data_IF_178220701969
#
_entry.id   IF_178220701969
#
_cell.length_a   1.000
_cell.length_b   1.000
_cell.length_c   1.000
_cell.angle_alpha   90.00
_cell.angle_beta   90.00
_cell.angle_gamma   90.00
#
_symmetry.space_group_name_H-M   'P 1'
#
loop_
_entity.id
_entity.type
_entity.pdbx_description
1 polymer ?
#
# COMPACT_ATOMS: atom_id res chain seq x y z
N UNK A 1 -10.32 -0.72 2.44
CA UNK A 1 -9.53 -0.86 1.45
C UNK A 1 -9.77 -0.10 0.43
N UNK A 2 -10.72 1.56 0.58
CA UNK A 2 -10.27 2.43 -0.64
C UNK A 2 -8.83 2.65 -0.80
N UNK A 3 -8.30 3.68 -1.51
CA UNK A 3 -7.33 3.81 -1.21
C UNK A 3 -5.70 3.07 -2.19
N UNK A 4 -6.63 2.05 -2.41
CA UNK A 4 -5.98 1.06 -2.75
C UNK A 4 -5.36 1.61 -4.23
N UNK A 5 -5.95 2.04 -5.24
CA UNK A 5 -5.56 3.29 -6.45
C UNK A 5 -4.38 4.14 -6.23
N UNK A 6 -4.61 5.36 -4.73
CA UNK A 6 -3.66 6.19 -4.90
C UNK A 6 -2.37 5.38 -4.20
N UNK A 7 -2.36 4.07 -3.54
CA UNK A 7 -0.86 3.62 -3.47
C UNK A 7 -0.22 2.96 -4.61
N UNK A 8 -1.33 2.41 -5.32
CA UNK A 8 -0.27 1.90 -6.96
C UNK A 8 0.49 2.93 -7.87
N UNK A 9 -0.56 4.00 -7.56
CA UNK A 9 -0.04 5.55 -8.29
C UNK A 9 1.17 6.03 -7.85
N UNK A 10 1.05 5.90 -6.47
CA UNK A 10 1.89 6.62 -5.55
C UNK A 10 3.11 5.92 -5.70
N UNK A 11 3.45 4.46 -5.92
CA UNK A 11 4.91 3.56 -6.14
C UNK A 11 4.84 3.66 -7.54
N UNK A 12 4.34 3.57 -8.65
CA UNK A 12 4.37 3.97 -10.18
C UNK A 12 5.00 5.03 -10.26
N UNK A 13 4.79 5.99 -9.82
CA UNK A 13 4.96 7.17 -10.21
C UNK A 13 6.50 7.57 -9.27
N UNK A 14 6.73 6.91 -7.95
CA UNK A 14 8.21 6.93 -7.13
C UNK A 14 8.82 6.08 -7.79
N UNK A 15 9.09 5.12 -8.67
CA UNK A 15 9.71 3.94 -9.42
C UNK A 15 9.95 3.70 -10.60
N UNK A 16 9.24 4.69 -11.19
CA UNK A 16 9.42 5.11 -13.07
C UNK A 16 10.91 6.04 -13.47
N UNK A 17 11.33 5.03 -14.43
CA UNK A 17 12.74 4.94 -14.79
C UNK A 17 13.55 6.59 -14.38
N UNK A 18 12.57 7.35 -14.74
CA UNK A 18 12.84 9.18 -14.25
C UNK A 18 13.46 8.94 -12.99
N UNK A 19 12.41 8.78 -11.97
CA UNK A 19 12.65 8.80 -10.50
C UNK A 19 13.50 7.93 -9.85
N UNK A 20 13.86 6.15 -10.31
CA UNK A 20 14.98 5.34 -9.83
C UNK A 20 16.31 6.12 -10.62
N UNK A 21 16.06 6.50 -11.99
CA UNK A 21 17.71 7.80 -11.99
C UNK A 21 18.37 8.64 -10.74
N UNK A 22 17.52 9.42 -10.14
CA UNK A 22 17.34 10.33 -9.21
C UNK A 22 17.93 9.57 -7.86
N UNK A 23 17.32 8.65 -7.70
CA UNK A 23 17.43 8.13 -5.96
C UNK A 23 19.07 7.68 -5.67
N UNK A 24 19.35 8.07 -4.24
CA UNK A 24 20.71 7.34 -3.70
C UNK A 24 20.75 5.92 -3.63
N UNK A 25 20.75 4.73 -4.16
CA UNK A 25 20.82 3.74 -3.86
C UNK A 25 21.30 2.70 -5.47
N UNK A 26 21.60 1.80 -4.67
CA UNK A 26 22.80 0.68 -6.13
C UNK A 26 22.19 0.49 -7.06
N UNK A 27 22.83 0.73 -8.03
CA UNK A 27 22.15 0.35 -9.56
C UNK A 27 21.30 -1.41 -9.52
N UNK A 28 21.63 -2.22 -8.54
CA UNK A 28 21.35 -3.40 -8.99
C UNK A 28 19.46 -3.06 -8.16
N UNK A 29 19.60 -2.70 -7.76
CA UNK A 29 18.34 -2.14 -6.78
C UNK A 29 17.33 -1.39 -7.56
N UNK A 30 18.27 -0.48 -8.15
CA UNK A 30 16.85 0.10 -9.59
C UNK A 30 16.60 -0.67 -10.63
N UNK A 31 17.86 -1.44 -10.84
CA UNK A 31 16.98 -2.59 -11.97
C UNK A 31 16.24 -3.36 -11.59
N UNK A 32 16.17 -4.17 -10.52
CA UNK A 32 14.92 -4.88 -10.16
C UNK A 32 13.87 -4.05 -10.27
N UNK A 33 13.92 -2.61 -9.30
CA UNK A 33 12.15 -2.21 -9.06
C UNK A 33 12.37 -1.68 -10.25
N UNK A 34 12.88 -1.60 -11.57
CA UNK A 34 12.47 -1.56 -12.86
C UNK A 34 11.88 -2.79 -13.32
N UNK A 35 12.44 -3.85 -13.21
CA UNK A 35 11.85 -4.76 -13.86
C UNK A 35 10.85 -5.90 -13.13
N UNK A 36 10.55 -5.88 -11.90
CA UNK A 36 9.94 -6.42 -11.03
C UNK A 36 8.32 -5.76 -11.08
N UNK A 37 8.14 -4.57 -11.31
CA UNK A 37 6.94 -3.95 -11.05
C UNK A 37 5.77 -4.92 -10.77
N UNK A 38 5.58 -5.80 -10.87
CA UNK A 38 4.50 -7.20 -10.33
C UNK A 38 4.67 -7.04 -9.43
N UNK A 39 5.71 -7.47 -8.78
CA UNK A 39 5.97 -7.63 -6.96
C UNK A 39 5.80 -6.24 -6.07
N UNK A 40 6.43 -5.31 -6.94
CA UNK A 40 6.35 -4.34 -5.76
C UNK A 40 4.97 -3.21 -6.21
N UNK A 41 3.79 -3.84 -6.78
CA UNK A 41 2.47 -3.13 -6.54
C UNK A 41 1.91 -4.15 -5.92
N UNK A 42 2.69 -5.43 -5.87
CA UNK A 42 1.32 -6.70 -4.98
C UNK A 42 1.95 -5.99 -3.60
N UNK A 43 3.41 -5.51 -3.32
CA UNK A 43 4.02 -4.91 -2.26
C UNK A 43 2.91 -4.52 -1.73
N UNK A 44 2.36 -2.96 -2.56
CA UNK A 44 1.87 -1.92 -2.16
C UNK A 44 0.56 -2.30 -1.78
N UNK A 45 0.07 -3.06 -1.65
CA UNK A 45 -1.31 -3.20 -0.99
C UNK A 45 -1.76 -4.45 -0.39
N UNK A 46 -0.09 -4.98 -0.17
CA UNK A 46 -0.08 -6.74 1.13
C UNK A 46 -0.88 -5.90 1.78
N UNK A 47 0.10 -5.00 3.11
CA UNK A 47 -0.63 -4.99 4.15
C UNK A 47 -2.41 -4.83 4.16
N UNK A 48 -2.92 -4.37 3.49
CA UNK A 48 -4.42 -4.78 3.36
C UNK A 48 -5.29 -6.07 2.92
N UNK A 49 -4.52 -6.67 2.22
CA UNK A 49 -4.96 -8.52 1.84
C UNK A 49 -5.39 -8.92 2.73
N UNK A 50 -5.07 -9.16 4.28
CA UNK A 50 -6.26 -9.79 4.77
C UNK A 50 -7.49 -9.77 5.32
N UNK A 51 -7.74 -8.23 5.16
CA UNK A 51 -9.52 -7.60 5.06
C UNK A 51 -10.01 -8.14 3.98
N UNK A 52 -9.40 -8.76 3.06
CA UNK A 52 -10.25 -9.50 1.57
C UNK A 52 -10.56 -10.74 1.98
N UNK A 53 -10.33 -11.50 3.11
CA UNK A 53 -10.22 -12.87 3.53
C UNK A 53 -12.04 -12.76 4.07
N UNK A 54 -12.84 -13.22 2.78
CA UNK A 54 -14.52 -13.36 3.08
C UNK A 54 -13.83 -14.29 3.94
N UNK A 55 -15.56 -13.57 5.28
CA UNK A 55 -16.29 -14.50 6.52
C UNK A 55 -14.78 -15.18 7.59
N UNK A 56 -13.70 -14.51 7.08
CA UNK A 56 -12.58 -14.79 8.23
C UNK A 56 -11.80 -14.07 8.90
N UNK A 57 -12.45 -13.27 10.09
CA UNK A 57 -12.70 -12.47 11.39
C UNK A 57 -10.99 -12.21 12.01
N UNK A 58 -10.25 -13.75 11.83
CA UNK A 58 -9.12 -13.76 12.34
C UNK A 58 -7.99 -13.44 11.38
N UNK A 59 -8.31 -13.79 10.00
CA UNK A 59 -7.24 -13.28 9.33
C UNK A 59 -7.44 -11.68 8.68
N UNK A 60 -8.43 -11.25 9.26
CA UNK A 60 -8.65 -9.11 9.39
C UNK A 60 -7.66 -8.74 10.33
N UNK A 61 -8.05 -9.33 11.23
CA UNK A 61 -6.57 -9.00 12.57
C UNK A 61 -5.71 -9.51 12.18
N UNK A 62 -4.88 -9.80 11.17
CA UNK A 62 -3.68 -9.56 10.49
C UNK A 62 -2.97 -8.43 9.82
N UNK A 63 -4.07 -7.77 9.21
CA UNK A 63 -3.93 -6.85 8.52
C UNK A 63 -4.03 -5.26 9.88
N UNK A 64 -4.74 -5.48 10.86
CA UNK A 64 -4.86 -4.46 12.22
C UNK A 64 -3.55 -4.27 12.62
N UNK A 65 -2.73 -5.73 13.06
CA UNK A 65 -1.43 -6.26 13.68
C UNK A 65 -0.53 -5.22 12.53
N UNK A 66 -0.57 -5.49 11.13
CA UNK A 66 0.26 -4.63 10.38
C UNK A 66 0.23 -3.59 10.35
N UNK A 67 -1.06 -2.94 10.83
CA UNK A 67 -0.94 -1.30 10.50
C UNK A 67 -1.46 -0.47 11.69
N UNK A 68 -0.95 -1.53 12.62
CA UNK A 68 -1.08 0.03 14.44
C UNK A 68 0.43 -0.97 15.52
N UNK A 69 0.87 -2.40 14.80
CA UNK A 69 1.56 -2.97 16.03
C UNK A 69 2.60 -3.28 14.97
N UNK A 70 3.68 -2.68 15.92
CA UNK A 70 5.53 -3.07 14.98
C UNK A 70 5.23 -3.42 13.94
N UNK A 71 4.93 -2.05 13.67
CA UNK A 71 5.28 -1.79 11.53
C UNK A 71 6.29 -2.01 11.00
N UNK A 72 7.39 -1.20 11.99
CA UNK A 72 8.79 -0.81 11.82
C UNK A 72 9.21 -2.35 11.95
N UNK A 73 9.33 -2.90 13.05
CA UNK A 73 9.65 -4.26 13.49
C UNK A 73 9.28 -5.47 12.20
N UNK A 74 8.20 -5.58 11.58
CA UNK A 74 8.29 -6.17 10.15
C UNK A 74 9.35 -5.89 9.55
N UNK A 75 8.92 -4.81 8.92
CA UNK A 75 9.87 -4.24 8.05
C UNK A 75 11.55 -4.72 7.91
N UNK A 76 11.87 -4.37 9.08
CA UNK A 76 13.13 -4.40 9.47
C UNK A 76 13.22 -6.27 9.61
N UNK A 77 12.35 -7.04 10.13
CA UNK A 77 12.53 -8.40 10.23
C UNK A 77 12.49 -8.91 8.35
N UNK A 78 12.01 -8.45 7.36
CA UNK A 78 11.64 -8.61 5.78
C UNK A 78 12.85 -8.60 5.37
N UNK A 79 13.66 -7.15 5.73
CA UNK A 79 15.08 -6.65 5.23
C UNK A 79 15.83 -7.56 5.53
N UNK A 80 16.16 -8.30 6.94
CA UNK A 80 17.12 -9.40 7.18
C UNK A 80 16.36 -11.00 6.40
N UNK A 81 15.46 -11.20 6.61
CA UNK A 81 14.99 -12.15 5.51
C UNK A 81 15.37 -11.85 3.90
N UNK A 82 15.43 -10.99 3.88
CA UNK A 82 15.51 -10.70 1.84
C UNK A 82 17.06 -10.68 1.82
N UNK A 83 18.13 -10.36 3.03
CA UNK A 83 18.98 -10.75 2.23
C UNK A 83 19.67 -11.73 2.33
N UNK A 84 18.87 -12.57 3.20
CA UNK A 84 19.40 -14.17 2.80
C UNK A 84 18.92 -14.93 1.37
N UNK A 85 18.41 -14.56 0.75
CA UNK A 85 17.43 -15.01 -0.52
C UNK A 85 18.77 -14.66 -1.56
N UNK A 86 18.92 -15.13 -2.99
CA UNK A 86 19.24 -14.91 -4.23
C UNK A 86 18.78 -15.60 -5.13
N UNK A 87 19.55 -14.99 -6.22
CA UNK A 87 18.71 -14.65 -7.33
C UNK A 87 17.40 -14.44 -7.92
N UNK A 88 16.35 -15.08 -8.59
CA UNK A 88 14.71 -14.21 -8.78
C UNK A 88 14.24 -14.68 -7.19
N UNK A 89 13.83 -15.55 -6.10
CA UNK A 89 13.79 -14.81 -4.89
C UNK A 89 14.49 -13.78 -4.37
N UNK A 90 15.38 -13.57 -4.03
CA UNK A 90 15.70 -12.28 -4.08
C UNK A 90 14.87 -11.16 -4.76
N UNK A 91 15.18 -11.32 -6.16
CA UNK A 91 14.95 -9.90 -6.78
C UNK A 91 12.78 -9.68 -6.10
N UNK A 92 12.44 -10.47 -6.72
CA UNK A 92 11.00 -10.74 -6.37
C UNK A 92 10.55 -10.10 -4.72
N UNK A 93 11.31 -10.93 -3.78
CA UNK A 93 11.21 -10.49 -2.59
C UNK A 93 11.76 -8.81 -2.12
N UNK A 94 13.05 -8.51 -2.68
CA UNK A 94 12.87 -7.31 -2.69
C UNK A 94 11.98 -6.10 -3.52
N UNK A 95 11.72 -6.56 -4.10
CA UNK A 95 10.62 -5.74 -4.70
C UNK A 95 9.26 -5.54 -3.99
N UNK A 96 9.16 -6.79 -3.67
CA UNK A 96 7.85 -6.76 -3.12
C UNK A 96 7.61 -6.05 -1.54
N UNK A 97 9.18 -6.25 -1.08
CA UNK A 97 9.24 -5.25 0.58
C UNK A 97 9.72 -3.65 -0.07
N UNK A 98 9.94 -3.47 -1.13
CA UNK A 98 9.58 -1.68 -1.45
C UNK A 98 8.13 -1.35 -1.82
N UNK A 99 7.90 -2.30 -1.92
CA UNK A 99 6.18 -2.07 -2.73
C UNK A 99 5.41 -1.65 -0.96
N UNK A 100 5.77 -2.72 -0.27
CA UNK A 100 5.29 -2.69 1.02
C UNK A 100 5.43 -1.65 2.08
N UNK A 101 7.05 -1.08 1.98
CA UNK A 101 7.04 0.32 2.44
C UNK A 101 6.51 1.56 1.95
N UNK A 102 6.30 1.06 0.32
CA UNK A 102 5.59 2.30 -0.46
C UNK A 102 4.16 2.14 -0.09
N UNK A 103 3.82 1.38 1.01
CA UNK A 103 2.27 1.31 1.92
C UNK A 103 2.64 2.13 2.88
N UNK A 104 3.12 1.77 3.81
CA UNK A 104 3.47 2.12 4.90
C UNK A 104 4.11 3.94 5.10
N UNK A 105 4.57 4.06 3.56
CA UNK A 105 5.54 5.57 3.50
C UNK A 105 3.83 6.23 3.25
N UNK A 106 2.83 5.86 2.41
CA UNK A 106 2.27 6.11 1.66
C UNK A 106 0.70 6.60 2.97
N UNK A 107 0.76 5.62 4.10
CA UNK A 107 -0.41 6.09 5.29
C UNK A 107 -0.12 6.74 5.81
N UNK A 108 1.31 6.73 6.32
CA UNK A 108 2.08 7.81 7.65
C UNK A 108 1.80 9.27 7.29
N UNK A 109 1.75 9.37 5.71
CA UNK A 109 1.72 10.83 5.06
C UNK A 109 0.39 11.26 4.61
N UNK A 110 -0.82 10.08 4.70
CA UNK A 110 -1.61 10.64 3.95
C UNK A 110 -2.83 10.45 5.06
N UNK A 111 -2.80 9.93 5.97
CA UNK A 111 -3.94 9.08 6.59
C UNK A 111 -3.61 10.49 7.84
N UNK A 112 -2.77 11.05 8.43
CA UNK A 112 -3.12 12.09 9.05
C UNK A 112 -3.51 13.16 8.53
N UNK A 113 -3.87 13.21 7.24
CA UNK A 113 -4.71 14.22 6.82
C UNK A 113 -5.68 14.32 6.48
N UNK A 114 -6.60 12.43 6.18
CA UNK A 114 -7.53 12.18 6.05
C UNK A 114 -8.23 12.30 7.44
N UNK A 115 -7.77 11.90 8.46
CA UNK A 115 -8.50 12.18 10.15
C UNK A 115 -8.13 13.33 10.79
N UNK A 116 -7.80 14.18 10.22
CA UNK A 116 -7.45 15.87 10.32
C UNK A 116 -9.10 16.42 9.72
N UNK A 117 -9.25 15.65 8.71
CA UNK A 117 -10.93 15.66 7.62
C UNK A 117 -12.30 14.93 7.82
N UNK A 118 -11.60 13.95 8.45
CA UNK A 118 -13.07 13.35 8.64
C UNK A 118 -13.34 12.79 10.16
N UNK A 119 -12.55 12.74 10.82
CA UNK A 119 -12.15 12.71 12.36
C UNK A 119 -11.84 11.22 12.95
N UNK A 120 -11.47 10.59 13.38
CA UNK A 120 -10.66 9.67 13.99
C UNK A 120 -11.47 8.03 13.55
N UNK A 121 -10.63 7.05 12.80
CA UNK A 121 -11.28 5.74 11.80
C UNK A 121 -12.44 5.36 12.46
N UNK A 122 -12.13 4.98 13.66
CA UNK A 122 -13.03 4.04 14.41
C UNK A 122 -14.72 4.51 14.57
N UNK A 123 -14.91 5.78 14.38
CA UNK A 123 -15.95 5.97 14.28
C UNK A 123 -16.51 6.99 13.42
N UNK A 124 -15.55 7.13 12.07
CA UNK A 124 -16.05 7.49 10.79
C UNK A 124 -15.73 6.89 10.01
N UNK A 125 -16.12 5.27 9.60
CA UNK A 125 -14.90 4.52 9.14
C UNK A 125 -15.77 4.64 7.90
N UNK A 126 -17.06 5.25 7.36
CA UNK A 126 -17.60 5.51 5.95
C UNK A 126 -17.70 6.41 5.49
N UNK A 127 -16.88 8.09 6.41
CA UNK A 127 -16.55 9.15 5.76
C UNK A 127 -14.88 8.84 5.28
N UNK A 128 -13.89 7.73 6.39
CA UNK A 128 -12.91 7.78 5.93
C UNK A 128 -12.62 7.13 4.40
N UNK A 129 -13.73 5.85 4.61
CA UNK A 129 -14.14 5.46 3.17
C UNK A 129 -14.56 6.59 1.88
N UNK A 130 -14.94 7.30 1.96
CA UNK A 130 -15.83 8.59 1.06
C UNK A 130 -15.02 9.21 0.93
N UNK A 131 -13.50 9.48 1.54
CA UNK A 131 -12.74 10.65 1.23
C UNK A 131 -11.70 9.72 0.47
N UNK A 132 -11.20 8.94 1.11
CA UNK A 132 -9.75 8.23 0.41
C UNK A 132 -10.58 7.32 -1.11
N UNK A 133 -11.91 7.24 -1.30
CA UNK A 133 -12.26 6.78 -2.70
C UNK A 133 -12.20 8.35 -3.65
N UNK A 134 -12.95 9.42 -3.04
CA UNK A 134 -12.58 10.27 -3.76
C UNK A 134 -11.34 11.00 -4.34
N UNK A 135 -10.36 10.68 -2.95
CA UNK A 135 -8.93 10.91 -3.58
C UNK A 135 -8.29 9.96 -4.08
N UNK A 136 -8.44 8.74 -4.61
CA UNK A 136 -8.13 7.72 -5.87
C UNK A 136 -9.31 8.26 -6.89
N UNK A 137 -10.34 8.37 -6.71
CA UNK A 137 -10.54 8.85 -8.47
C UNK A 137 -10.30 9.91 -8.94
N UNK A 138 -9.35 11.04 -7.97
CA UNK A 138 -9.03 12.32 -8.53
C UNK A 138 -7.73 11.64 -9.24
N UNK A 139 -6.83 11.02 -8.54
CA UNK A 139 -5.40 11.23 -8.40
C UNK A 139 -4.69 10.02 -9.59
N UNK A 140 -6.06 9.03 -9.69
CA UNK A 140 -6.12 7.90 -11.16
C UNK A 140 -5.47 8.25 -12.03
N UNK A 141 -6.09 9.49 -12.61
CA UNK A 141 -5.88 9.95 -13.78
C UNK A 141 -4.50 10.35 -14.28
N UNK A 142 -3.52 10.82 -13.02
CA UNK A 142 -1.93 11.14 -12.69
C UNK A 142 -1.75 10.35 -13.98
N UNK A 143 -1.48 8.68 -13.75
CA UNK A 143 -1.02 7.22 -14.23
C UNK A 143 -1.30 7.61 -15.62
N UNK A 144 -1.92 7.98 -16.40
CA UNK A 144 -2.36 8.43 -17.82
C UNK A 144 -2.28 7.35 -18.72
N UNK A 145 -2.70 6.32 -18.61
CA UNK A 145 -2.21 5.02 -18.59
C UNK A 145 -2.71 4.45 -20.11
N UNK A 146 -3.91 5.67 -21.08
CA UNK A 146 -4.35 5.43 -22.18
C UNK A 146 -6.15 4.71 -21.76
N UNK A 147 -6.63 4.11 -22.94
CA UNK A 147 -8.33 3.28 -23.38
C UNK A 147 -8.52 2.19 -22.52
N UNK A 148 -7.13 1.22 -21.96
CA UNK A 148 -7.18 0.22 -21.02
C UNK A 148 -7.34 0.31 -19.55
N UNK A 149 -8.92 0.09 -19.34
CA UNK A 149 -8.67 -0.14 -17.87
C UNK A 149 -7.69 -0.46 -17.07
N UNK A 150 -7.16 0.40 -15.91
CA UNK A 150 -6.27 0.08 -14.97
C UNK A 150 -6.29 -1.56 -14.41
N UNK A 151 -7.73 -1.41 -14.05
CA UNK A 151 -8.14 -3.08 -13.44
C UNK A 151 -7.84 -3.97 -14.37
N UNK A 152 -8.12 -3.43 -15.43
CA UNK A 152 -7.50 -5.07 -16.28
C UNK A 152 -5.11 -4.87 -16.17
N UNK A 153 -5.01 -4.01 -16.02
CA UNK A 153 -3.53 -4.25 -16.08
C UNK A 153 -3.15 -4.91 -14.25
N UNK A 154 -3.72 -3.81 -13.41
CA UNK A 154 -3.97 -4.44 -11.72
C UNK A 154 -4.52 -5.98 -11.74
N UNK A 155 -5.19 -6.77 -12.09
CA UNK A 155 -5.48 -7.91 -12.18
C UNK A 155 -4.10 -8.88 -12.88
N UNK A 156 -3.84 -7.82 -14.35
CA UNK A 156 -3.22 -8.78 -15.13
C UNK A 156 -1.33 -9.27 -13.91
N UNK A 157 -1.28 -7.81 -13.96
CA UNK A 157 0.36 -7.90 -12.82
C UNK A 157 0.53 -8.33 -11.47
N UNK A 158 -0.16 -8.14 -10.75
CA UNK A 158 -0.98 -7.87 -9.23
C UNK A 158 -1.30 -9.62 -8.90
N UNK A 159 -2.11 -10.11 -10.20
CA UNK A 159 -2.69 -11.58 -10.24
C UNK A 159 -2.05 -12.65 -10.76
N UNK A 160 -0.91 -11.85 -11.62
CA UNK A 160 0.57 -12.66 -12.03
C UNK A 160 1.63 -13.17 -11.06
N UNK A 161 1.06 -12.58 -10.09
CA UNK A 161 2.25 -13.16 -8.81
C UNK A 161 1.42 -14.16 -8.11
N UNK A 162 1.73 -15.35 -8.87
CA UNK A 162 1.42 -16.70 -8.19
C UNK A 162 2.65 -17.85 -8.88
N UNK A 163 2.63 -18.68 -8.35
CA UNK A 163 3.26 -20.14 -8.39
C UNK A 163 2.56 -21.19 -9.73
N UNK A 164 3.46 -22.04 -9.56
CA UNK A 164 2.99 -22.63 -10.78
C UNK A 164 1.61 -23.72 -10.99
N UNK A 165 1.35 -23.83 -9.45
CA UNK A 165 -0.20 -24.47 -9.57
C UNK A 165 -1.16 -23.18 -9.06
N UNK A 166 -1.15 -21.49 -10.07
CA UNK A 166 -1.66 -20.45 -10.01
C UNK A 166 -1.94 -20.43 -8.20
N UNK A 167 -1.16 -21.00 -7.32
CA UNK A 167 -1.58 -20.66 -5.81
C UNK A 167 -0.43 -18.91 -5.61
N UNK A 168 -0.40 -18.18 -4.43
CA UNK A 168 0.33 -17.00 -3.94
C UNK A 168 1.91 -17.26 -4.05
N UNK A 169 2.47 -16.47 -5.25
CA UNK A 169 3.84 -16.91 -4.83
C UNK A 169 4.66 -17.29 -3.89
N UNK A 170 5.20 -18.34 -3.65
CA UNK A 170 5.69 -19.16 -2.98
C UNK A 170 6.85 -18.31 -1.87
N UNK A 171 7.87 -17.41 -2.61
CA UNK A 171 8.76 -16.87 -2.17
C UNK A 171 8.57 -15.40 -1.14
N UNK A 172 7.06 -15.02 -1.71
CA UNK A 172 7.15 -13.90 -0.79
C UNK A 172 6.50 -14.20 0.05
N UNK A 173 5.17 -15.74 -0.07
CA UNK A 173 5.02 -15.80 1.29
C UNK A 173 5.56 -16.25 2.19
N UNK A 174 6.84 -17.07 1.70
CA UNK A 174 7.60 -17.12 2.73
C UNK A 174 8.13 -15.97 3.67
N UNK A 175 8.60 -14.99 2.67
CA UNK A 175 9.16 -13.50 3.58
C UNK A 175 8.40 -13.10 4.60
N UNK A 176 7.27 -12.79 4.07
CA UNK A 176 6.14 -12.34 4.79
C UNK A 176 5.43 -13.15 5.88
N UNK A 177 5.71 -14.66 6.15
CA UNK A 177 5.45 -15.24 6.54
C UNK A 177 6.49 -15.36 7.66
N UNK A 178 7.97 -15.17 8.00
CA UNK A 178 8.53 -14.74 8.62
C UNK A 178 8.62 -13.78 9.26
N UNK A 179 8.37 -13.33 9.02
CA UNK A 179 8.22 -11.45 9.33
C UNK A 179 6.85 -11.44 10.48
N UNK A 180 5.61 -12.29 10.07
CA UNK A 180 4.65 -12.19 11.00
C UNK A 180 4.83 -12.94 12.01
N UNK A 181 5.33 -14.23 11.94
CA UNK A 181 5.83 -14.93 12.79
C UNK A 181 7.00 -14.80 13.85
N UNK A 182 7.83 -13.55 13.20
CA UNK A 182 9.24 -13.61 14.59
C UNK A 182 8.27 -12.05 15.26
N UNK A 183 7.25 -11.72 14.66
CA UNK A 183 7.02 -10.23 15.40
C UNK A 183 5.61 -10.37 16.00
N UNK A 184 5.18 -11.53 15.75
CA UNK A 184 3.81 -11.87 16.53
C UNK A 184 3.69 -13.18 16.16
N UNK A 185 4.40 -13.64 17.33
CA UNK A 185 4.47 -15.23 17.77
C UNK A 185 3.48 -15.84 18.60
N UNK A 186 2.47 -15.03 19.43
CA UNK A 186 1.60 -15.02 20.08
C UNK A 186 0.31 -15.65 19.30
N UNK A 187 -0.06 -14.15 18.40
CA UNK A 187 -0.75 -14.23 17.44
C UNK A 187 -0.83 -15.51 16.24
N UNK A 188 0.21 -15.85 15.71
CA UNK A 188 0.74 -16.74 14.85
C UNK A 188 0.32 -18.22 15.33
N UNK A 189 0.70 -18.21 16.36
CA UNK A 189 0.65 -19.72 17.60
C UNK A 189 -0.78 -19.83 17.10
N UNK A 190 -1.96 -18.69 16.83
CA UNK A 190 -3.27 -19.70 16.96
C UNK A 190 -3.90 -19.42 15.81
N UNK A 191 -3.69 -18.04 15.15
CA UNK A 191 -3.93 -17.82 13.51
C UNK A 191 -3.11 -17.60 12.61
N UNK A 192 -2.44 -18.71 11.93
CA UNK A 192 -1.77 -18.90 11.00
C UNK A 192 -2.70 -17.95 9.77
N UNK A 193 -1.17 -16.97 9.05
CA UNK A 193 -1.71 -16.39 7.99
C UNK A 193 -1.99 -17.08 6.74
N UNK A 194 -3.00 -16.98 6.23
CA UNK A 194 -3.52 -17.29 4.79
C UNK A 194 -3.44 -16.85 3.52
N UNK A 195 -2.09 -16.92 3.02
CA UNK A 195 -2.14 -15.87 2.12
C UNK A 195 -2.94 -16.29 0.57
N UNK A 196 -2.63 -17.24 0.48
CA UNK A 196 -3.80 -17.74 -0.69
C UNK A 196 -5.22 -17.17 -0.64
N UNK A 197 -6.07 -17.14 0.55
CA UNK A 197 -7.11 -16.74 0.93
C UNK A 197 -7.09 -15.19 0.85
N UNK A 198 -6.27 -14.63 1.30
CA UNK A 198 -6.18 -12.90 1.02
C UNK A 198 -5.68 -12.83 -0.73
N UNK A 199 -5.24 -13.57 -1.37
CA UNK A 199 -4.89 -13.00 -2.55
C UNK A 199 -5.95 -14.00 -3.40
N UNK A 200 -6.61 -14.21 -3.08
CA UNK A 200 -8.06 -14.93 -3.92
C UNK A 200 -9.01 -13.97 -3.77
N UNK A 201 -9.34 -13.47 -1.89
CA UNK A 201 -9.69 -12.50 -1.58
C UNK A 201 -9.77 -11.10 -2.99
N UNK A 202 -8.49 -10.97 -2.74
CA UNK A 202 -8.28 -9.90 -3.90
C UNK A 202 -8.87 -9.63 -5.74
N UNK A 203 -8.04 -11.01 -6.15
CA UNK A 203 -8.51 -11.55 -7.27
C UNK A 203 -10.15 -11.07 -7.68
N UNK A 204 -11.06 -12.03 -6.47
CA UNK A 204 -12.14 -11.51 -6.40
C UNK A 204 -13.09 -9.97 -6.24
N UNK A 205 -12.04 -8.91 -5.93
CA UNK A 205 -12.77 -7.71 -5.56
C UNK A 205 -12.06 -7.32 -7.21
N UNK A 206 -11.15 -7.29 -7.31
CA UNK A 206 -10.22 -6.33 -8.96
C UNK A 206 -11.57 -7.14 -9.44
N UNK A 207 -11.42 -8.52 -10.23
CA UNK A 207 -12.59 -8.37 -10.83
C UNK A 207 -14.50 -7.95 -10.55
N UNK A 208 -14.68 -8.32 -9.57
CA UNK A 208 -16.11 -7.26 -8.78
C UNK A 208 -16.27 -5.81 -9.31
N UNK A 209 -14.86 -4.92 -9.58
CA UNK A 209 -14.92 -3.58 -9.80
C UNK A 209 -14.84 -3.67 -11.12
N UNK A 210 -14.41 -4.26 -11.88
CA UNK A 210 -14.04 -4.48 -13.48
C UNK A 210 -15.26 -4.09 -13.73
N UNK A 211 -16.36 -5.14 -13.63
CA UNK A 211 -18.00 -5.33 -13.71
C UNK A 211 -18.80 -4.21 -13.09
N UNK A 212 -17.91 -3.94 -11.62
CA UNK A 212 -19.08 -2.98 -11.03
C UNK A 212 -18.90 -1.38 -12.15
N UNK A 213 -17.29 -1.06 -13.27
CA UNK A 213 -17.24 0.04 -13.92
C UNK A 213 -17.93 -0.17 -15.41
N UNK A 214 -18.24 -1.37 -15.76
CA UNK A 214 -18.86 -1.73 -16.44
C UNK A 214 -20.85 -2.13 -16.78
N UNK A 215 -20.98 -2.33 -15.60
CA UNK A 215 -22.31 -3.27 -15.29
C UNK A 215 -23.96 -1.77 -14.83
N UNK A 216 -23.11 -0.97 -14.41
CA UNK A 216 -24.58 -0.23 -13.95
C UNK A 216 -23.93 1.59 -13.65
N UNK A 217 -24.63 1.84 -14.80
CA UNK A 217 -25.03 3.65 -14.87
C UNK A 217 -25.97 4.19 -13.87
N UNK A 218 -26.55 2.99 -13.59
CA UNK A 218 -28.57 3.47 -13.51
C UNK A 218 -28.34 3.24 -11.90
N UNK A 219 -28.13 2.49 -10.76
CA UNK A 219 -28.09 2.00 -9.60
C UNK A 219 -27.16 2.89 -8.63
N UNK A 220 -26.17 3.83 -9.19
CA UNK A 220 -24.97 4.84 -8.97
C UNK A 220 -25.75 5.71 -7.95
N UNK A 221 -26.13 6.30 -8.03
CA UNK A 221 -26.63 7.39 -7.37
C UNK A 221 -27.57 7.23 -5.71
N UNK A 222 -28.32 6.40 -5.52
CA UNK A 222 -28.26 5.96 -3.93
C UNK A 222 -26.99 5.54 -3.56
N UNK A 223 -26.19 5.03 -3.53
CA UNK A 223 -25.09 4.05 -3.11
C UNK A 223 -23.90 4.83 -2.94
N UNK A 224 -23.75 6.00 -3.45
CA UNK A 224 -21.96 6.66 -3.98
C UNK A 224 -22.53 7.52 -2.42
N UNK A 225 -23.69 7.86 -1.65
CA UNK A 225 -23.06 8.57 -0.61
C UNK A 225 -23.23 7.31 0.95
N UNK A 226 -23.15 6.36 0.70
CA UNK A 226 -22.44 5.25 1.37
C UNK A 226 -21.34 5.06 1.36
N UNK A 227 -20.35 5.21 0.50
CA UNK A 227 -19.20 4.89 0.04
C UNK A 227 -18.92 3.61 -0.53
N UNK A 228 -19.55 3.29 -1.02
CA UNK A 228 -19.83 1.62 -1.59
C UNK A 228 -19.31 1.92 -3.04
N UNK A 229 -19.36 2.97 -3.62
CA UNK A 229 -18.75 2.82 -5.43
C UNK A 229 -17.75 4.27 -5.68
N UNK A 230 -16.95 3.83 -6.67
CA UNK A 230 -15.65 4.98 -6.50
C UNK A 230 -16.59 6.30 -7.11
N UNK A 231 -16.56 7.32 -7.27
CA UNK A 231 -16.82 8.62 -7.41
C UNK A 231 -16.39 8.64 -8.99
N UNK A 232 -17.21 9.06 -10.07
CA UNK A 232 -16.38 9.68 -11.47
C UNK A 232 -15.55 10.77 -11.23
N UNK A 233 -14.75 10.80 -12.37
CA UNK A 233 -13.91 11.96 -12.50
C UNK A 233 -14.75 13.51 -11.99
N UNK A 234 -16.27 13.50 -12.61
CA UNK A 234 -16.62 14.43 -13.11
C UNK A 234 -17.59 15.06 -11.58
N UNK A 235 -17.20 13.92 -10.88
CA UNK A 235 -18.08 13.59 -9.29
C UNK A 235 -17.42 13.63 -8.44
N UNK A 236 -16.12 13.98 -8.43
CA UNK A 236 -15.41 14.08 -7.38
C UNK A 236 -15.87 15.14 -6.32
N UNK A 237 -15.99 15.08 -5.37
CA UNK A 237 -16.02 16.18 -4.16
C UNK A 237 -14.96 16.82 -4.05
N UNK A 238 -14.46 17.86 -4.46
CA UNK A 238 -13.69 18.77 -3.97
C UNK A 238 -13.45 18.81 -2.66
N UNK A 239 -14.41 19.13 -2.00
CA UNK A 239 -13.47 19.01 -0.51
C UNK A 239 -13.28 18.09 0.00
N UNK A 240 -12.73 17.17 -0.63
CA UNK A 240 -11.55 16.01 0.08
C UNK A 240 -10.31 16.30 -0.75
N UNK A 241 -10.13 17.52 -1.66
CA UNK A 241 -8.59 17.51 -2.87
C UNK A 241 -8.67 18.96 -2.34
N UNK A 242 -9.51 20.32 -2.16
CA UNK A 242 -9.04 21.25 -2.38
C UNK A 242 -8.72 21.78 -0.56
N UNK A 243 -8.10 22.61 -0.08
CA UNK A 243 -7.46 22.94 1.06
C UNK A 243 -7.83 21.89 2.40
N UNK A 244 -7.13 21.14 2.03
CA UNK A 244 -6.93 20.03 3.28
C UNK A 244 -5.88 20.15 4.70
N UNK A 245 -6.63 20.19 5.69
CA UNK A 245 -6.27 20.66 6.56
C UNK A 245 -4.97 19.39 6.94
N UNK A 246 -3.84 19.91 6.72
CA UNK A 246 -2.69 18.85 7.77
C UNK A 246 -1.79 19.56 8.53
N UNK A 247 -0.84 18.91 8.74
CA UNK A 247 -0.38 19.15 10.42
C UNK A 247 0.32 20.98 10.17
N UNK A 248 0.63 20.93 8.87
CA UNK A 248 1.44 22.17 8.96
C UNK A 248 0.27 23.45 8.24
N UNK A 249 0.37 23.41 6.97
CA UNK A 249 -1.02 24.54 6.49
C UNK A 249 -1.74 23.99 5.57
N UNK A 250 -2.77 24.29 5.47
CA UNK A 250 -4.07 23.80 4.45
C UNK A 250 -3.30 23.52 2.92
N UNK A 251 -3.12 22.26 2.43
CA UNK A 251 -2.42 21.82 1.11
C UNK A 251 -3.61 21.22 0.02
N UNK A 252 -3.20 21.48 -1.40
CA UNK A 252 -3.91 20.38 -1.86
C UNK A 252 -3.69 18.99 -2.20
N UNK A 253 -4.68 18.13 -2.40
CA UNK A 253 -4.55 17.03 -2.28
C UNK A 253 -3.04 16.42 -3.10
N UNK A 254 -3.11 16.87 -4.49
CA UNK A 254 -1.62 16.97 -5.53
C UNK A 254 -0.70 17.12 -4.91
N UNK A 255 -0.45 18.11 -3.53
CA UNK A 255 0.71 18.06 -2.81
C UNK A 255 1.08 17.20 -2.21
N UNK A 256 -0.10 17.04 -0.81
CA UNK A 256 0.27 15.47 -0.09
C UNK A 256 0.76 14.62 -0.76
N UNK A 257 -0.22 14.57 -2.39
CA UNK A 257 0.39 13.05 -2.93
C UNK A 257 1.83 12.81 -3.35
N UNK A 258 2.12 14.45 -3.70
CA UNK A 258 3.32 14.51 -4.37
C UNK A 258 4.34 14.18 -2.70
N UNK A 259 3.76 14.86 -1.73
CA UNK A 259 4.78 14.33 -0.28
C UNK A 259 4.66 12.75 -0.27
N UNK A 260 3.79 12.66 -0.49
CA UNK A 260 3.99 10.75 -0.26
C UNK A 260 5.05 10.16 -1.05
N UNK A 261 4.46 10.49 -2.27
CA UNK A 261 5.48 9.77 -3.41
C UNK A 261 7.08 10.13 -2.98
N UNK A 262 7.59 11.46 -2.28
CA UNK A 262 8.95 11.92 -1.61
C UNK A 262 9.00 11.21 -0.62
N UNK A 263 8.30 10.93 0.56
CA UNK A 263 8.46 10.17 1.40
C UNK A 263 8.92 8.32 0.96
N UNK A 264 7.77 8.12 0.17
CA UNK A 264 8.21 6.78 -0.83
C UNK A 264 9.60 6.16 -1.11
N UNK A 265 9.99 7.36 -2.08
CA UNK A 265 11.64 6.90 -2.23
C UNK A 265 12.67 7.50 -1.30
N UNK A 266 12.11 8.33 -0.01
CA UNK A 266 13.03 7.99 0.98
C UNK A 266 13.08 6.74 1.27
N UNK A 267 12.30 5.98 2.25
CA UNK A 267 12.29 5.04 2.99
C UNK A 267 12.76 3.83 1.94
N UNK A 268 12.01 3.92 0.76
CA UNK A 268 12.56 2.77 -0.42
C UNK A 268 14.08 2.88 -0.38
N UNK A 269 14.97 4.03 -0.48
CA UNK A 269 16.39 3.88 -0.28
C UNK A 269 17.05 3.57 0.74
N UNK A 270 16.05 3.79 1.57
CA UNK A 270 16.82 3.77 2.99
C UNK A 270 17.00 1.74 2.88
N UNK A 271 15.83 1.26 2.99
CA UNK A 271 15.56 -0.31 2.58
C UNK A 271 16.30 -0.59 1.26
N UNK A 272 16.65 0.05 0.48
CA UNK A 272 17.76 -0.43 -0.47
C UNK A 272 19.45 -0.45 0.12
N UNK A 273 19.62 0.33 0.62
CA UNK A 273 20.59 0.49 0.89
C UNK A 273 21.02 -0.18 2.14
N UNK A 274 20.10 -0.60 2.83
CA UNK A 274 19.92 -1.80 4.30
C UNK A 274 20.57 -3.10 3.74
N UNK A 275 19.62 -3.35 2.45
CA UNK A 275 19.80 -4.79 1.55
C UNK A 275 20.54 -5.07 1.31
N UNK A 276 21.49 -3.67 0.63
CA UNK A 276 22.42 -4.22 -0.68
C UNK A 276 24.15 -3.81 0.07
N UNK A 277 23.75 -2.74 1.03
CA UNK A 277 24.95 -1.91 1.45
C UNK A 277 25.28 -2.02 3.36
N UNK A 278 24.20 -2.59 3.94
CA UNK A 278 24.29 -3.09 5.14
C UNK A 278 24.20 -1.81 6.01
N UNK A 279 23.82 -0.55 5.46
CA UNK A 279 23.42 0.45 5.91
C UNK A 279 22.41 0.45 7.53
N UNK A 280 22.64 1.57 7.72
CA UNK A 280 21.53 1.46 8.82
C UNK A 280 20.04 1.54 8.57
N UNK A 281 19.08 0.99 9.18
CA UNK A 281 17.67 1.33 9.19
C UNK A 281 16.89 1.83 9.99
N UNK A 282 17.62 2.72 11.18
CA UNK A 282 16.68 3.17 12.61
C UNK A 282 15.75 4.08 12.05
N UNK A 283 15.99 4.75 11.41
CA UNK A 283 14.73 5.59 10.61
C UNK A 283 13.52 5.22 10.05
N UNK A 284 13.07 3.50 9.99
CA UNK A 284 11.91 2.87 10.01
C UNK A 284 11.72 2.40 11.38
N UNK A 285 10.31 3.44 11.92
CA UNK A 285 9.94 3.06 13.20
C UNK A 285 8.60 2.01 13.15
N UNK A 286 8.00 1.87 14.55
CA UNK A 286 6.56 1.61 14.65
C UNK A 286 5.68 2.65 14.07
N UNK A 287 5.18 2.62 13.39
CA UNK A 287 4.17 4.08 13.39
C UNK A 287 2.77 3.14 13.34
N UNK A 288 1.56 3.80 13.64
CA UNK A 288 0.54 3.47 13.81
C UNK A 288 0.03 4.57 12.35
N UNK A 289 -0.53 3.57 11.10
CA UNK A 289 -0.69 3.67 10.08
C UNK A 289 -2.16 4.65 9.97
N UNK A 290 -3.09 4.40 10.73
CA UNK A 290 -4.31 5.52 10.58
C UNK A 290 -3.44 7.01 10.97
N UNK A 291 -2.77 7.16 11.93
CA UNK A 291 -2.92 8.71 12.85
C UNK A 291 -1.03 9.02 11.98
N UNK A 292 0.06 8.21 11.85
CA UNK A 292 1.28 9.05 11.22
C UNK A 292 2.20 8.96 12.75
N UNK A 293 1.47 8.51 13.52
CA UNK A 293 2.36 9.02 14.98
C UNK A 293 3.34 7.74 15.18
N UNK A 294 4.61 7.28 15.20
CA UNK A 294 5.57 6.87 15.91
C UNK A 294 5.49 6.01 17.25
N UNK A 295 6.53 5.28 17.93
CA UNK A 295 6.21 5.11 19.18
C UNK A 295 6.73 6.04 20.48
N UNK A 296 6.86 7.19 20.03
CA UNK A 296 7.47 8.13 20.35
C UNK A 296 6.38 9.26 20.35
N UNK A 297 5.44 8.95 20.16
CA UNK A 297 4.28 10.26 19.81
C UNK A 297 4.55 11.54 18.44
N UNK A 298 5.52 10.78 17.75
CA UNK A 298 5.71 11.97 16.71
C UNK A 298 5.33 11.39 15.18
N UNK A 299 4.52 12.68 14.99
CA UNK A 299 4.15 12.14 13.18
C UNK A 299 5.66 12.71 12.51
N UNK A 300 6.56 11.34 12.50
CA UNK A 300 7.49 11.10 11.76
C UNK A 300 7.80 12.05 10.30
N UNK A 301 6.95 11.72 9.59
CA UNK A 301 7.13 12.58 8.15
C UNK A 301 6.78 14.01 7.96
N UNK A 302 5.41 14.52 9.45
CA UNK A 302 5.44 15.56 9.29
C UNK A 302 6.02 16.07 9.97
N UNK A 303 7.04 15.88 11.38
CA UNK A 303 7.72 16.31 11.99
C UNK A 303 8.85 17.56 11.68
N UNK A 304 8.79 18.60 11.80
CA UNK A 304 10.05 19.45 11.15
C UNK A 304 11.33 19.32 12.09
#
# INVERSE_FOLDING_TARGET
MPGAFAHITAVNIATQTKSLAKMDMPKKAKLILSQRQAYLELGCVAPDYPYLAVAQPSQNAWADLMHYEHTGDLLKAMIEYCKTLEGEAFEKCFAWLCGYMAHVAADITVHPVVELKVGPYEQNQTAHRACEMNQDAFIWQRLNLGELGYADRVQQNIGSCTNKDDNFDTDIAKIWQHALLTVHPSYAAQHAPNFNSWHNGFQLVVNNVEESYRLFACARHVAADLGLFYPRPNEVDSTFIEQLKTPHEPMHYNDIFDFAVSNIQHYITIIANAVFLDTDCSAIKNWNLDTGYDEHDTMTVWSK
#
